data_IF_150129878672
#
_entry.id   IF_150129878672
#
_cell.length_a   1.000
_cell.length_b   1.000
_cell.length_c   1.000
_cell.angle_alpha   90.00
_cell.angle_beta   90.00
_cell.angle_gamma   90.00
#
_symmetry.space_group_name_H-M   'P 1'
#
loop_
_entity.id
_entity.type
_entity.pdbx_description
1 polymer ?
#
# COMPACT_ATOMS: atom_id res chain seq x y z
N UNK A 1 13.28 17.91 -14.68
CA UNK A 1 13.59 17.43 -12.86
C UNK A 1 12.00 16.72 -12.56
N UNK A 2 11.92 15.50 -12.05
CA UNK A 2 11.46 14.58 -11.86
C UNK A 2 11.27 14.94 -10.40
N UNK A 3 10.26 14.95 -9.41
CA UNK A 3 9.74 15.05 -7.95
C UNK A 3 11.13 14.07 -7.16
N UNK A 4 11.58 13.12 -7.80
CA UNK A 4 12.44 12.33 -7.15
C UNK A 4 13.67 13.20 -7.26
N UNK A 5 14.26 13.83 -8.31
CA UNK A 5 15.32 15.24 -8.13
C UNK A 5 15.44 15.75 -7.12
N UNK A 6 14.32 16.38 -7.29
CA UNK A 6 14.32 17.36 -5.88
C UNK A 6 13.82 17.06 -4.39
N UNK A 7 13.80 15.65 -4.35
CA UNK A 7 13.56 15.50 -2.77
C UNK A 7 15.12 15.32 -2.34
N UNK A 8 16.21 14.57 -3.25
CA UNK A 8 17.50 13.95 -3.66
C UNK A 8 18.36 15.44 -3.30
N UNK A 9 17.70 16.57 -4.22
CA UNK A 9 18.25 17.92 -4.00
C UNK A 9 17.87 18.72 -2.26
N UNK A 10 16.63 18.55 -1.89
CA UNK A 10 16.42 18.75 -0.60
C UNK A 10 16.82 18.38 0.54
N UNK A 11 16.93 17.15 0.41
CA UNK A 11 17.91 16.24 1.40
C UNK A 11 19.38 16.92 1.59
N UNK A 12 20.11 16.78 0.16
CA UNK A 12 21.79 17.75 0.61
C UNK A 12 21.65 18.80 1.37
N UNK A 13 20.79 19.75 1.54
CA UNK A 13 20.54 20.91 2.20
C UNK A 13 19.99 21.06 3.71
N UNK A 14 19.61 19.42 4.01
CA UNK A 14 18.81 19.59 5.87
C UNK A 14 19.99 18.89 6.69
N UNK A 15 19.91 19.55 7.76
CA UNK A 15 21.26 19.32 8.93
C UNK A 15 20.63 18.16 9.39
N UNK A 16 21.80 16.99 9.44
CA UNK A 16 21.82 15.71 10.32
C UNK A 16 20.80 15.11 11.18
N UNK A 17 20.37 16.51 12.12
CA UNK A 17 19.22 16.24 13.32
C UNK A 17 17.97 16.15 12.52
N UNK A 18 17.79 16.39 11.30
CA UNK A 18 16.78 16.82 10.67
C UNK A 18 16.71 15.38 9.74
N UNK A 19 17.76 15.31 9.04
CA UNK A 19 17.80 13.83 8.27
C UNK A 19 17.30 12.55 8.58
N UNK A 20 17.12 12.72 10.41
CA UNK A 20 16.51 11.13 10.88
C UNK A 20 14.81 11.39 10.91
N UNK A 21 14.24 12.88 10.91
CA UNK A 21 13.40 12.87 10.78
C UNK A 21 12.88 12.44 9.16
N UNK A 22 13.54 12.67 8.98
CA UNK A 22 12.88 12.38 7.17
C UNK A 22 12.79 11.41 6.60
N UNK A 23 13.92 10.53 7.45
CA UNK A 23 14.11 9.44 6.82
C UNK A 23 13.35 8.41 7.76
N UNK A 24 12.69 8.39 9.24
CA UNK A 24 11.17 8.34 9.44
C UNK A 24 10.26 8.10 8.90
N UNK A 25 10.33 9.43 8.43
CA UNK A 25 9.00 9.50 7.57
C UNK A 25 8.80 9.17 6.03
N UNK A 26 9.78 8.77 5.76
CA UNK A 26 9.94 7.60 4.27
C UNK A 26 9.63 6.57 4.62
N UNK A 27 10.21 5.76 5.50
CA UNK A 27 9.70 4.66 6.25
C UNK A 27 8.48 4.26 6.60
N UNK A 28 7.61 5.45 7.25
CA UNK A 28 6.65 5.26 7.45
C UNK A 28 5.48 5.36 6.13
N UNK A 29 5.90 6.14 5.28
CA UNK A 29 5.25 6.31 4.34
C UNK A 29 4.74 4.70 3.48
N UNK A 30 6.08 4.39 3.25
CA UNK A 30 6.29 2.75 2.51
C UNK A 30 5.76 1.60 3.38
N UNK A 31 5.81 1.66 4.70
CA UNK A 31 5.07 0.59 5.52
C UNK A 31 3.37 1.14 5.72
N UNK A 32 2.89 2.36 5.34
CA UNK A 32 1.68 2.78 5.15
C UNK A 32 0.99 2.01 3.98
N UNK A 33 1.80 2.03 3.01
CA UNK A 33 1.63 2.03 1.45
C UNK A 33 1.22 0.39 1.38
N UNK A 34 2.06 -0.58 2.13
CA UNK A 34 2.29 -1.70 2.26
C UNK A 34 0.82 -2.10 3.28
N UNK A 35 0.54 -1.13 3.97
CA UNK A 35 -0.76 -1.90 5.10
C UNK A 35 -1.83 -1.38 3.92
N UNK A 36 -2.21 -0.77 3.70
CA UNK A 36 -3.10 0.27 3.14
C UNK A 36 -3.78 -1.23 1.78
N UNK A 37 -2.28 -1.73 1.00
CA UNK A 37 -2.49 -2.43 0.48
C UNK A 37 -3.23 -4.14 0.96
N UNK A 38 -3.05 -4.15 1.61
CA UNK A 38 -3.24 -5.47 2.63
C UNK A 38 -4.28 -5.14 3.27
N UNK A 39 -4.80 -4.04 4.02
CA UNK A 39 -5.94 -3.87 4.48
C UNK A 39 -7.12 -4.22 3.13
N UNK A 40 -7.03 -3.84 1.95
CA UNK A 40 -7.69 -3.37 0.82
C UNK A 40 -7.90 -4.74 0.89
N UNK A 41 -7.19 -5.63 0.97
CA UNK A 41 -7.07 -7.04 0.18
C UNK A 41 -8.26 -8.20 1.20
N UNK A 42 -7.62 -7.83 2.27
CA UNK A 42 -8.29 -8.60 3.87
C UNK A 42 -10.10 -7.94 4.19
N UNK A 43 -10.46 -6.35 3.45
CA UNK A 43 -11.49 -6.17 3.84
C UNK A 43 -12.70 -6.46 2.70
N UNK A 44 -11.60 -7.10 1.50
CA UNK A 44 -12.29 -7.09 -0.02
C UNK A 44 -12.57 -8.97 0.39
N UNK A 45 -12.25 -9.61 1.08
CA UNK A 45 -12.38 -10.70 1.60
C UNK A 45 -13.15 -11.37 2.19
N UNK A 46 -13.68 -10.72 3.49
CA UNK A 46 -15.22 -10.76 4.44
C UNK A 46 -16.38 -10.29 3.30
N UNK A 47 -16.11 -9.76 2.29
CA UNK A 47 -17.29 -9.21 1.77
C UNK A 47 -17.64 -9.89 0.36
N UNK A 48 -16.12 -10.12 -0.61
CA UNK A 48 -16.59 -11.42 -1.26
C UNK A 48 -17.00 -12.52 -1.09
N UNK A 49 -16.59 -13.08 0.34
CA UNK A 49 -16.30 -14.69 0.71
C UNK A 49 -18.22 -15.10 0.85
N UNK A 50 -19.45 -13.89 1.18
CA UNK A 50 -20.56 -14.20 1.61
C UNK A 50 -21.30 -14.20 0.28
N UNK A 51 -20.54 -13.77 -1.07
CA UNK A 51 -21.14 -14.24 -2.37
C UNK A 51 -20.40 -15.16 -2.90
N UNK A 52 -18.87 -15.62 -3.06
CA UNK A 52 -18.20 -16.40 -3.16
C UNK A 52 -18.45 -17.97 -3.31
N UNK A 53 -19.35 -18.44 -1.85
CA UNK A 53 -19.30 -19.28 -1.04
C UNK A 53 -20.87 -20.14 -1.29
N UNK A 54 -21.05 -19.39 -2.35
CA UNK A 54 -22.76 -19.80 -2.66
C UNK A 54 -22.74 -20.80 -3.80
N UNK A 55 -23.57 -21.97 -3.40
CA UNK A 55 -23.28 -22.92 -4.33
C UNK A 55 -23.80 -22.90 -5.78
N UNK A 56 -24.74 -21.44 -5.80
CA UNK A 56 -24.80 -21.39 -7.81
C UNK A 56 -23.40 -20.27 -8.32
N UNK A 57 -22.98 -19.93 -7.84
CA UNK A 57 -21.15 -19.38 -8.27
C UNK A 57 -20.41 -20.63 -8.33
N UNK A 58 -20.44 -21.59 -7.25
CA UNK A 58 -19.92 -22.74 -8.08
C UNK A 58 -20.03 -23.49 -8.67
N UNK A 59 -20.96 -23.47 -9.24
CA UNK A 59 -21.49 -24.00 -10.34
C UNK A 59 -21.24 -23.41 -12.04
N UNK A 60 -21.18 -22.24 -11.70
CA UNK A 60 -20.85 -20.82 -13.04
C UNK A 60 -19.34 -21.12 -13.02
N UNK A 61 -18.74 -21.38 -11.57
CA UNK A 61 -16.91 -21.36 -12.08
C UNK A 61 -15.94 -22.53 -12.15
N UNK A 62 -17.29 -23.55 -12.41
CA UNK A 62 -17.34 -24.97 -12.99
C UNK A 62 -17.21 -25.23 -14.65
N UNK A 63 -17.83 -24.01 -14.92
CA UNK A 63 -18.32 -23.97 -16.32
C UNK A 63 -16.95 -22.54 -17.26
N UNK A 64 -15.72 -22.37 -16.63
CA UNK A 64 -14.86 -21.36 -16.99
C UNK A 64 -13.76 -22.24 -17.44
#
# INVERSE_FOLDING_TARGET
MTIKEHILQAIEQVPEPLLQEVLDFIQFLQTKHQQEKSETALLSESSLQKDWLKPEEEAAWQNL
#
